data_IF_696036014820
#
_entry.id   IF_696036014820
#
_cell.length_a   1.000
_cell.length_b   1.000
_cell.length_c   1.000
_cell.angle_alpha   90.00
_cell.angle_beta   90.00
_cell.angle_gamma   90.00
#
_symmetry.space_group_name_H-M   'P 1'
#
loop_
_entity.id
_entity.type
_entity.pdbx_description
1 polymer ?
#
# COMPACT_ATOMS: atom_id res chain seq x y z
N UNK A 1 -37.48 12.00 -11.52
CA UNK A 1 -36.22 10.99 -11.87
C UNK A 1 -34.60 10.66 -12.01
N UNK A 2 -34.15 11.94 -11.03
CA UNK A 2 -33.03 12.79 -12.04
C UNK A 2 -31.85 13.64 -11.06
N UNK A 3 -31.97 12.32 -9.44
CA UNK A 3 -30.94 13.23 -8.48
C UNK A 3 -29.91 11.96 -8.48
N UNK A 4 -29.43 11.75 -9.29
CA UNK A 4 -27.85 10.60 -9.22
C UNK A 4 -26.64 10.84 -10.39
N UNK A 5 -27.40 12.24 -10.65
CA UNK A 5 -25.55 12.62 -11.60
C UNK A 5 -24.46 12.69 -10.36
N UNK A 6 -23.87 11.46 -9.72
CA UNK A 6 -23.03 11.60 -9.57
C UNK A 6 -21.92 12.86 -9.84
N UNK A 7 -21.19 13.73 -9.93
CA UNK A 7 -20.61 14.57 -11.07
C UNK A 7 -19.35 14.05 -10.63
N UNK A 8 -19.27 13.36 -12.42
CA UNK A 8 -17.39 13.32 -12.60
C UNK A 8 -16.81 14.25 -12.52
N UNK A 9 -17.46 15.52 -12.94
CA UNK A 9 -16.91 16.71 -12.84
C UNK A 9 -15.81 16.83 -11.43
N UNK A 10 -16.24 16.21 -10.37
CA UNK A 10 -15.28 16.31 -9.35
C UNK A 10 -14.60 15.55 -8.83
N UNK A 11 -14.76 14.29 -9.56
CA UNK A 11 -13.64 12.74 -9.67
C UNK A 11 -12.60 13.47 -10.89
N UNK A 12 -12.66 14.19 -11.99
CA UNK A 12 -11.81 14.75 -12.64
C UNK A 12 -11.01 15.80 -12.07
N UNK A 13 -11.39 16.56 -11.02
CA UNK A 13 -10.50 17.99 -10.48
C UNK A 13 -9.09 16.71 -9.85
N UNK A 14 -7.89 17.82 -10.28
CA UNK A 14 -6.53 16.65 -9.99
C UNK A 14 -6.30 16.95 -8.53
N UNK A 15 -6.76 17.51 -7.55
CA UNK A 15 -6.64 17.58 -6.09
C UNK A 15 -7.26 16.10 -6.19
N UNK A 16 -8.55 16.38 -6.51
CA UNK A 16 -9.06 14.58 -5.61
C UNK A 16 -8.63 13.71 -6.33
N UNK A 17 -8.52 13.09 -7.78
CA UNK A 17 -6.84 12.51 -8.40
C UNK A 17 -6.07 12.38 -7.22
N UNK A 18 -5.59 13.45 -6.77
CA UNK A 18 -4.03 13.17 -6.12
C UNK A 18 -4.72 12.09 -4.83
N UNK A 19 -5.78 13.00 -3.84
CA UNK A 19 -5.98 12.85 -2.60
C UNK A 19 -6.33 11.68 -2.55
N UNK A 20 -7.24 11.04 -3.38
CA UNK A 20 -7.86 9.69 -3.74
C UNK A 20 -6.54 8.48 -4.12
N UNK A 21 -5.75 8.87 -5.14
CA UNK A 21 -4.74 7.88 -5.56
C UNK A 21 -3.54 7.91 -4.06
N UNK A 22 -3.72 8.80 -3.39
CA UNK A 22 -2.51 8.96 -2.24
C UNK A 22 -2.95 8.39 -1.21
N UNK A 23 -4.63 8.16 -0.69
CA UNK A 23 -4.96 7.00 -0.05
C UNK A 23 -5.31 5.57 -0.67
N UNK A 24 -5.50 5.35 -1.80
CA UNK A 24 -5.68 4.17 -2.38
C UNK A 24 -4.20 3.50 -2.71
N UNK A 25 -3.24 4.19 -2.87
CA UNK A 25 -1.45 3.85 -3.34
C UNK A 25 -0.96 3.03 -1.80
N UNK A 26 -1.58 4.40 -0.92
CA UNK A 26 -0.88 3.14 0.82
C UNK A 26 -1.80 2.63 1.51
N UNK A 27 -2.95 1.76 0.44
CA UNK A 27 -3.80 0.76 1.14
C UNK A 27 -3.15 -0.56 0.85
N UNK A 28 -2.94 -0.18 -0.67
CA UNK A 28 -2.56 -1.06 -1.54
C UNK A 28 -0.93 -1.36 -1.68
N UNK A 29 -0.13 -0.12 -1.42
CA UNK A 29 1.81 -0.25 -0.99
C UNK A 29 1.50 -1.18 0.21
N UNK A 30 0.95 -0.95 1.29
CA UNK A 30 1.14 -1.83 2.43
C UNK A 30 0.49 -3.34 2.26
N UNK A 31 -0.36 -3.82 1.51
CA UNK A 31 -0.47 -4.90 1.08
C UNK A 31 0.70 -5.42 0.13
N UNK A 32 1.35 -4.84 -0.71
CA UNK A 32 1.98 -5.32 -1.81
C UNK A 32 3.35 -5.85 -1.05
N UNK A 33 3.54 -4.92 0.06
CA UNK A 33 4.54 -5.50 1.42
C UNK A 33 4.30 -6.60 2.11
N UNK A 34 3.10 -6.67 2.34
CA UNK A 34 2.64 -7.97 2.67
C UNK A 34 2.39 -9.34 1.95
N UNK A 35 2.46 -9.14 0.61
CA UNK A 35 2.32 -9.81 -0.30
C UNK A 35 3.49 -10.82 -0.58
N UNK A 36 4.53 -9.31 -0.82
CA UNK A 36 6.33 -10.09 -1.13
C UNK A 36 6.52 -10.58 -0.21
N UNK A 37 6.53 -10.30 1.01
CA UNK A 37 6.70 -11.60 2.33
C UNK A 37 6.29 -12.73 2.47
N UNK A 38 4.84 -12.57 1.87
CA UNK A 38 4.08 -13.91 2.54
C UNK A 38 4.09 -15.56 1.33
N UNK A 39 4.59 -14.71 -0.36
CA UNK A 39 4.01 -15.68 -1.29
C UNK A 39 5.48 -16.14 -1.35
N UNK A 40 6.78 -15.92 -1.24
CA UNK A 40 7.66 -16.76 -1.66
C UNK A 40 8.01 -17.79 -0.33
N UNK A 41 6.94 -17.72 0.99
CA UNK A 41 7.30 -18.40 1.91
C UNK A 41 6.14 -19.22 2.45
N UNK A 42 5.05 -19.27 1.40
CA UNK A 42 4.10 -20.23 0.82
C UNK A 42 2.82 -20.06 2.20
N UNK A 43 3.04 -18.54 2.97
CA UNK A 43 1.82 -18.16 4.00
C UNK A 43 0.86 -18.18 3.66
N UNK A 44 -0.33 -17.83 4.57
CA UNK A 44 -1.49 -17.63 4.29
C UNK A 44 -1.40 -15.85 4.28
N UNK A 45 -2.46 -15.67 3.12
CA UNK A 45 -2.31 -14.26 2.77
C UNK A 45 -3.72 -13.88 3.79
N UNK A 46 -4.57 -14.43 4.24
CA UNK A 46 -5.67 -14.44 5.62
C UNK A 46 -5.56 -14.33 6.90
N UNK A 47 -4.39 -15.29 7.04
CA UNK A 47 -4.20 -15.89 8.30
C UNK A 47 -2.95 -16.24 8.59
N UNK A 48 -2.29 -16.29 9.66
CA UNK A 48 -2.77 -15.19 11.13
C UNK A 48 -2.61 -13.49 10.79
N UNK A 49 -3.13 -12.62 11.41
CA UNK A 49 -2.83 -11.48 11.08
C UNK A 49 -1.48 -11.01 11.30
N UNK A 50 -1.18 -9.45 10.47
CA UNK A 50 0.31 -9.36 11.19
C UNK A 50 0.00 -9.33 12.43
N UNK A 51 1.92 -9.68 12.95
CA UNK A 51 2.40 -10.09 14.14
C UNK A 51 3.90 -9.06 14.61
N UNK A 52 4.13 -8.50 15.43
CA UNK A 52 5.12 -7.70 15.35
C UNK A 52 6.36 -9.00 15.96
N UNK A 53 7.15 -9.01 14.89
CA UNK A 53 8.23 -10.43 15.32
C UNK A 53 9.20 -10.42 16.58
N UNK A 54 9.40 -9.64 17.24
CA UNK A 54 9.48 -9.62 18.14
C UNK A 54 8.87 -9.59 19.71
N UNK A 55 8.01 -8.53 19.67
CA UNK A 55 6.50 -8.41 21.13
C UNK A 55 6.01 -9.36 20.75
N UNK A 56 5.13 -10.41 19.67
CA UNK A 56 4.57 -10.85 19.27
C UNK A 56 2.70 -9.99 19.46
N UNK A 57 2.81 -8.77 19.58
CA UNK A 57 1.66 -8.17 19.53
C UNK A 57 0.90 -7.98 18.11
N UNK A 58 0.02 -8.15 18.07
CA UNK A 58 -1.12 -8.06 16.92
C UNK A 58 -0.95 -7.10 16.45
N UNK A 59 -0.83 -6.43 15.06
CA UNK A 59 -0.45 -5.17 14.66
C UNK A 59 -2.00 -4.93 14.26
N UNK A 60 -2.25 -3.16 14.54
CA UNK A 60 -3.54 -2.79 14.32
C UNK A 60 -3.42 -2.64 12.84
N UNK A 61 -4.45 -1.87 12.54
CA UNK A 61 -4.36 -1.47 10.75
C UNK A 61 -3.44 -0.04 10.72
N UNK A 62 -3.61 0.54 12.09
CA UNK A 62 -2.31 1.92 11.86
C UNK A 62 -1.32 1.51 12.20
N UNK A 63 -0.35 0.22 12.41
CA UNK A 63 0.34 0.04 12.70
C UNK A 63 0.94 -0.63 11.44
N UNK A 64 0.18 -1.33 10.60
CA UNK A 64 0.14 -1.87 9.26
C UNK A 64 0.26 -0.99 8.12
N UNK A 65 0.18 0.38 8.08
CA UNK A 65 0.72 1.42 7.01
C UNK A 65 2.76 1.69 7.64
N UNK A 66 3.58 1.04 7.46
CA UNK A 66 4.98 1.00 7.30
C UNK A 66 5.71 2.71 7.29
N UNK A 67 5.16 3.40 6.58
CA UNK A 67 5.49 5.04 6.12
C UNK A 67 5.15 5.75 7.25
N UNK A 68 3.44 5.12 7.80
CA UNK A 68 2.87 6.56 8.79
C UNK A 68 3.41 5.69 9.99
N UNK A 69 3.55 4.97 10.65
CA UNK A 69 3.62 4.41 11.45
C UNK A 69 5.60 4.47 11.90
N UNK A 70 6.40 4.09 10.60
CA UNK A 70 7.54 4.39 10.64
C UNK A 70 7.64 5.59 11.31
N UNK A 71 7.53 7.01 10.61
CA UNK A 71 7.34 7.86 10.56
C UNK A 71 7.06 8.69 12.32
N UNK A 72 6.05 7.87 12.63
CA UNK A 72 5.78 8.39 14.27
C UNK A 72 6.26 7.72 15.09
N UNK A 73 6.95 6.71 14.53
CA UNK A 73 7.61 5.84 15.68
C UNK A 73 9.16 5.84 15.42
N UNK A 74 9.82 6.61 14.64
CA UNK A 74 11.10 6.86 14.07
C UNK A 74 11.91 5.35 13.64
N UNK A 75 10.87 4.82 13.16
CA UNK A 75 11.34 3.69 12.13
C UNK A 75 11.81 2.16 13.72
N UNK A 76 10.48 2.49 14.65
CA UNK A 76 10.45 1.63 15.59
C UNK A 76 9.25 0.81 15.70
N UNK A 77 9.15 -0.03 16.17
CA UNK A 77 7.66 -0.89 16.27
C UNK A 77 6.99 -0.08 17.65
N UNK A 78 5.69 0.39 17.57
CA UNK A 78 5.23 1.53 18.53
C UNK A 78 5.33 0.60 20.03
N UNK A 79 4.97 -0.80 20.26
CA UNK A 79 4.84 -1.68 21.64
C UNK A 79 6.35 -1.90 22.07
N UNK A 80 7.64 -2.47 20.92
CA UNK A 80 8.74 -3.04 21.73
C UNK A 80 10.12 -2.07 21.20
N UNK A 81 10.16 -0.88 20.48
CA UNK A 81 10.81 -0.25 19.85
C UNK A 81 11.79 -0.98 18.84
N UNK A 82 11.39 -2.15 18.43
CA UNK A 82 12.13 -3.05 17.66
C UNK A 82 12.41 -2.37 16.37
N UNK A 83 13.43 -2.06 15.35
CA UNK A 83 14.04 -1.75 13.90
C UNK A 83 12.64 -2.01 13.38
N UNK A 84 11.99 -1.40 12.79
CA UNK A 84 11.19 -1.81 11.35
C UNK A 84 12.41 -1.70 10.29
N UNK A 85 12.60 -2.37 9.51
CA UNK A 85 13.16 -2.46 8.31
C UNK A 85 12.65 -1.36 7.52
N UNK A 86 13.78 -0.43 6.80
CA UNK A 86 13.67 0.33 5.78
C UNK A 86 13.03 -0.12 4.21
N UNK A 87 13.03 -1.61 4.17
CA UNK A 87 12.86 -1.86 2.80
C UNK A 87 10.96 -1.81 2.75
N UNK A 88 10.85 -2.14 4.04
CA UNK A 88 9.00 -2.49 3.60
C UNK A 88 8.42 -1.26 3.62
N UNK A 89 9.56 0.20 4.00
CA UNK A 89 8.65 1.73 4.13
C UNK A 89 9.24 1.59 2.25
N UNK A 90 9.95 1.53 1.87
CA UNK A 90 11.04 1.82 0.30
C UNK A 90 9.61 0.76 -0.44
N UNK A 91 8.87 -0.09 -0.03
CA UNK A 91 8.41 -0.92 -1.15
C UNK A 91 7.02 -0.32 -1.29
N UNK A 92 6.72 0.43 0.12
CA UNK A 92 5.19 0.88 0.28
C UNK A 92 5.29 1.99 -0.46
N UNK A 93 6.19 3.27 -0.16
CA UNK A 93 6.25 3.98 -0.87
C UNK A 93 6.34 4.27 -2.19
N UNK A 94 6.96 3.43 -3.03
CA UNK A 94 7.35 3.55 -4.61
C UNK A 94 6.02 3.02 -5.00
N UNK A 95 5.42 1.84 -3.86
CA UNK A 95 3.79 1.55 -4.65
C UNK A 95 3.02 2.50 -4.53
N UNK A 96 2.77 3.39 -3.53
CA UNK A 96 1.76 4.51 -3.26
C UNK A 96 2.13 5.99 -4.38
N UNK A 97 3.64 6.46 -4.96
CA UNK A 97 3.81 6.94 -5.57
C UNK A 97 3.40 6.72 -7.19
N UNK A 98 3.74 4.99 -7.59
CA UNK A 98 3.77 4.04 -8.77
C UNK A 98 1.67 4.75 -9.21
N UNK A 99 1.14 3.93 -7.99
CA UNK A 99 -0.30 4.10 -8.17
C UNK A 99 -0.88 5.73 -8.07
N UNK A 100 -0.73 6.51 -7.35
CA UNK A 100 -0.30 7.81 -7.40
C UNK A 100 -0.76 8.72 -8.55
N UNK A 101 0.62 8.27 -9.19
CA UNK A 101 1.18 8.61 -10.83
C UNK A 101 -0.01 7.81 -11.60
N UNK A 102 -0.34 7.31 -11.66
CA UNK A 102 -1.55 6.09 -12.54
C UNK A 102 -2.72 7.48 -12.13
N UNK A 103 -3.30 7.28 -10.99
CA UNK A 103 -4.58 8.11 -10.88
C UNK A 103 -4.35 9.11 -11.64
N UNK A 104 -3.19 10.30 -11.23
CA UNK A 104 -3.24 11.21 -11.70
C UNK A 104 -3.01 11.32 -13.22
N UNK A 105 -2.06 10.24 -13.62
CA UNK A 105 -2.49 9.94 -15.99
C UNK A 105 -3.51 9.50 -16.19
N UNK A 106 -3.96 8.62 -15.58
CA UNK A 106 -5.12 7.93 -16.13
C UNK A 106 -6.24 8.00 -16.07
N UNK A 107 -6.67 8.44 -14.34
CA UNK A 107 -7.89 9.12 -13.92
C UNK A 107 -8.56 7.88 -14.04
N UNK A 108 -10.17 8.08 -13.39
CA UNK A 108 -10.93 7.00 -13.23
C UNK A 108 -11.37 6.27 -14.23
N UNK A 109 -10.76 5.49 -14.88
CA UNK A 109 -10.83 4.53 -16.60
C UNK A 109 -10.72 3.56 -15.69
N UNK A 110 -11.17 2.58 -17.16
CA UNK A 110 -10.95 1.22 -16.45
C UNK A 110 -9.43 0.79 -17.09
N UNK A 111 -8.78 1.69 -17.48
CA UNK A 111 -7.29 1.66 -17.72
C UNK A 111 -6.22 1.17 -16.64
N UNK A 112 -6.94 2.24 -15.62
CA UNK A 112 -6.35 2.41 -14.19
C UNK A 112 -6.48 1.51 -13.75
N UNK A 113 -7.49 0.46 -13.42
CA UNK A 113 -7.86 -0.55 -13.05
C UNK A 113 -6.43 -1.91 -13.53
N UNK A 114 -6.58 -1.94 -14.68
CA UNK A 114 -5.24 -2.68 -15.47
C UNK A 114 -3.76 -2.34 -14.92
N UNK A 115 -3.42 -1.21 -14.83
CA UNK A 115 -2.61 -0.28 -14.13
C UNK A 115 -2.32 -1.13 -12.92
N UNK A 116 -3.22 -0.58 -11.29
CA UNK A 116 -2.80 -0.65 -10.63
C UNK A 116 -2.85 -2.21 -10.00
N UNK A 117 -3.49 -2.94 -10.84
CA UNK A 117 -2.98 -4.51 -11.09
C UNK A 117 -1.45 -4.79 -11.62
N UNK A 118 -1.42 -4.32 -12.54
CA UNK A 118 -0.06 -4.21 -13.12
C UNK A 118 1.23 -3.80 -12.35
N UNK A 119 1.21 -2.91 -11.63
CA UNK A 119 1.96 -2.04 -10.49
C UNK A 119 2.14 -2.73 -9.69
N UNK A 120 1.13 -3.38 -8.95
CA UNK A 120 1.07 -4.08 -7.98
C UNK A 120 2.08 -5.71 -8.34
N UNK A 121 1.55 -6.27 -9.28
CA UNK A 121 1.95 -7.64 -9.50
C UNK A 121 3.88 -7.45 -9.95
N UNK A 122 4.39 -6.01 -10.51
CA UNK A 122 5.59 -5.98 -10.93
C UNK A 122 6.19 -5.77 -9.84
N UNK A 123 6.07 -5.13 -8.98
CA UNK A 123 6.77 -4.31 -7.66
C UNK A 123 6.97 -5.71 -6.64
N UNK A 124 5.30 -6.68 -6.42
CA UNK A 124 5.18 -7.87 -5.63
C UNK A 124 6.35 -8.81 -6.71
N UNK A 125 6.67 -8.89 -7.60
CA UNK A 125 7.80 -10.10 -7.87
C UNK A 125 9.12 -9.59 -8.32
N UNK A 126 9.17 -8.05 -8.45
CA UNK A 126 10.92 -7.58 -7.88
C UNK A 126 11.02 -7.99 -6.80
N UNK A 127 10.57 -7.56 -6.04
CA UNK A 127 10.77 -7.22 -4.70
C UNK A 127 11.06 -8.76 -4.26
N UNK A 128 10.56 -9.74 -4.77
CA UNK A 128 10.52 -11.00 -4.68
C UNK A 128 11.96 -11.46 -5.11
N UNK A 129 11.92 -11.50 -6.40
CA UNK A 129 13.26 -11.90 -7.50
C UNK A 129 14.37 -10.85 -6.63
N UNK A 130 14.43 -10.06 -6.34
CA UNK A 130 15.56 -9.57 -5.09
C UNK A 130 16.03 -10.31 -4.05
N UNK A 131 15.16 -10.80 -2.91
CA UNK A 131 15.16 -11.35 -2.08
C UNK A 131 15.69 -12.86 -1.70
N UNK A 132 15.13 -13.40 -3.04
CA UNK A 132 15.65 -14.72 -3.16
C UNK A 132 16.29 -14.90 -4.74
#
# INVERSE_FOLDING_TARGET
MESMMFDTSLLNEPMVRLVVGIVIGLVLGSFTTMLSYRLPRRLSIITPPSTCPTCQTQLTPLDLIPVLSWLMNKGCCRHCTAPIGARYMVIELVTTLAITAAFVALGFTPTLLAAIIGIMAVITYTVIRCEY
#
